data_IF_448079162294
#
_entry.id   IF_448079162294
#
_cell.length_a   1.000
_cell.length_b   1.000
_cell.length_c   1.000
_cell.angle_alpha   90.00
_cell.angle_beta   90.00
_cell.angle_gamma   90.00
#
_symmetry.space_group_name_H-M   'P 1'
#
loop_
_entity.id
_entity.type
_entity.pdbx_description
1 polymer ?
#
# COMPACT_ATOMS: atom_id res chain seq x y z
N UNK A 1 9.07 9.99 -10.51
CA UNK A 1 8.19 8.64 -10.64
C UNK A 1 7.91 8.43 -8.95
N UNK A 2 6.10 7.98 -8.88
CA UNK A 2 6.00 7.78 -7.22
C UNK A 2 6.44 6.74 -7.00
N UNK A 3 7.19 6.50 -5.80
CA UNK A 3 6.92 5.19 -5.42
C UNK A 3 6.10 4.74 -4.49
N UNK A 4 5.59 3.61 -4.75
CA UNK A 4 4.24 3.04 -4.13
C UNK A 4 4.41 1.66 -3.53
N UNK A 5 4.09 1.51 -2.51
CA UNK A 5 4.39 0.71 -1.95
C UNK A 5 2.66 -0.17 -1.37
N UNK A 6 2.73 -1.32 -1.89
CA UNK A 6 1.86 -2.46 -1.72
C UNK A 6 1.33 -2.84 -0.92
N UNK A 7 0.90 -3.29 0.06
CA UNK A 7 0.87 -3.82 1.46
C UNK A 7 -0.64 -4.96 1.07
N UNK A 8 -0.20 -6.24 1.46
CA UNK A 8 -1.60 -7.38 1.36
C UNK A 8 -0.58 -8.57 2.04
N UNK A 9 -1.43 -9.68 2.19
CA UNK A 9 -0.89 -10.57 3.20
C UNK A 9 -1.16 -11.65 2.08
N UNK A 10 -2.05 -11.37 0.93
CA UNK A 10 -2.08 -12.39 -0.38
C UNK A 10 -1.58 -11.91 -1.43
N UNK A 11 -0.20 -12.92 -1.97
CA UNK A 11 0.44 -12.96 -3.33
C UNK A 11 0.22 -12.35 -4.25
N UNK A 12 -1.55 -13.31 -4.61
CA UNK A 12 -2.16 -12.93 -5.57
C UNK A 12 -2.42 -11.19 -5.90
N UNK A 13 -3.17 -10.81 -4.89
CA UNK A 13 -3.77 -9.33 -4.72
C UNK A 13 -2.59 -8.64 -4.51
N UNK A 14 -1.50 -8.75 -3.98
CA UNK A 14 -0.53 -7.45 -4.38
C UNK A 14 0.13 -7.56 -5.69
N UNK A 15 -0.14 -8.80 -6.73
CA UNK A 15 0.81 -9.36 -8.32
C UNK A 15 -0.42 -8.14 -9.21
N UNK A 16 -1.81 -8.15 -8.59
CA UNK A 16 -2.68 -7.57 -9.16
C UNK A 16 -3.01 -6.53 -9.41
N UNK A 17 -2.38 -5.80 -7.84
CA UNK A 17 -2.17 -4.15 -7.45
C UNK A 17 -0.98 -3.79 -8.44
N UNK A 18 -0.16 -4.77 -8.66
CA UNK A 18 1.32 -4.29 -8.92
C UNK A 18 0.94 -4.73 -10.74
N UNK A 19 0.25 -5.29 -10.99
CA UNK A 19 0.05 -5.47 -12.83
C UNK A 19 -0.56 -3.50 -13.30
N UNK A 20 -2.22 -3.81 -12.42
CA UNK A 20 -2.98 -2.48 -12.50
C UNK A 20 -1.77 -1.14 -12.85
N UNK A 21 -1.21 -1.08 -11.89
CA UNK A 21 -0.52 -0.06 -11.21
C UNK A 21 0.69 0.37 -12.34
N UNK A 22 1.10 -1.06 -13.08
CA UNK A 22 2.23 -0.78 -14.09
C UNK A 22 1.51 -0.74 -15.49
N UNK A 23 0.61 -0.64 -15.74
CA UNK A 23 0.11 -0.90 -16.86
C UNK A 23 -0.87 0.66 -16.85
N UNK A 24 -0.72 1.64 -15.69
CA UNK A 24 -0.93 3.07 -15.68
C UNK A 24 0.29 3.56 -15.50
N UNK A 25 1.25 3.24 -15.82
CA UNK A 25 2.68 3.76 -16.15
C UNK A 25 3.81 4.45 -14.69
N UNK A 26 2.83 3.58 -13.57
CA UNK A 26 3.46 3.28 -12.57
C UNK A 26 3.99 1.96 -11.68
N UNK A 27 5.58 2.50 -12.19
CA UNK A 27 6.72 1.39 -11.91
C UNK A 27 7.17 0.75 -10.97
N UNK A 28 7.70 2.25 -9.87
CA UNK A 28 8.59 1.92 -8.84
C UNK A 28 7.54 1.30 -7.85
N UNK A 29 6.81 -0.07 -7.91
CA UNK A 29 6.07 -0.64 -7.07
C UNK A 29 7.06 -1.65 -5.96
N UNK A 30 6.41 -1.76 -4.88
CA UNK A 30 7.44 -2.33 -3.94
C UNK A 30 5.99 -3.10 -2.88
N UNK A 31 6.16 -4.33 -2.44
CA UNK A 31 5.47 -5.03 -2.08
C UNK A 31 5.62 -5.30 -0.09
N UNK A 32 4.67 -5.35 0.44
CA UNK A 32 4.83 -5.72 1.94
C UNK A 32 4.07 -7.13 2.00
N UNK A 33 3.97 -7.94 3.08
CA UNK A 33 2.99 -8.79 3.44
C UNK A 33 2.29 -8.67 4.65
N UNK A 34 2.44 -7.76 5.27
CA UNK A 34 1.51 -7.06 6.67
C UNK A 34 1.63 -6.30 7.18
N UNK A 35 1.15 -6.06 8.18
CA UNK A 35 1.25 -4.65 8.61
C UNK A 35 2.49 -4.06 9.36
N UNK A 36 3.13 -5.42 9.89
CA UNK A 36 4.81 -5.05 10.38
C UNK A 36 5.39 -4.76 9.78
N UNK A 37 5.99 -5.40 8.68
CA UNK A 37 6.44 -5.02 6.96
C UNK A 37 6.01 -4.04 6.82
N UNK A 38 4.88 -3.37 6.72
CA UNK A 38 4.57 -2.51 5.53
C UNK A 38 4.93 -1.37 6.66
N UNK A 39 4.97 -1.12 8.34
CA UNK A 39 5.53 0.09 9.02
C UNK A 39 7.43 -0.03 8.80
N UNK A 40 7.95 -1.15 8.56
CA UNK A 40 9.53 -1.21 8.47
C UNK A 40 9.98 -1.21 7.12
N UNK A 41 9.41 -1.25 5.65
CA UNK A 41 9.24 -0.88 4.77
C UNK A 41 8.86 1.11 4.55
N UNK A 42 7.83 0.77 5.20
CA UNK A 42 7.65 2.82 4.68
C UNK A 42 8.68 3.40 5.28
N UNK A 43 9.66 3.25 6.35
CA UNK A 43 10.39 3.61 6.80
C UNK A 43 11.88 3.70 6.31
N UNK A 44 12.07 2.67 5.92
CA UNK A 44 13.18 2.39 4.70
C UNK A 44 13.04 2.77 3.16
N UNK A 45 11.79 3.09 2.67
CA UNK A 45 11.72 3.22 1.43
C UNK A 45 10.88 4.63 1.09
N UNK A 46 10.26 4.82 2.43
CA UNK A 46 9.50 6.26 2.00
C UNK A 46 9.17 6.81 0.66
N UNK A 47 7.95 5.62 0.79
CA UNK A 47 7.29 5.96 -0.75
C UNK A 47 6.28 7.05 -0.11
N UNK A 48 5.89 7.21 -1.87
CA UNK A 48 4.96 8.77 -1.82
C UNK A 48 3.61 7.99 -1.43
N UNK A 49 3.10 6.56 -1.96
CA UNK A 49 1.87 6.47 -1.02
C UNK A 49 2.20 4.79 -1.11
N UNK A 50 1.07 4.41 0.01
CA UNK A 50 0.77 2.98 0.43
C UNK A 50 -0.56 2.75 0.14
N UNK A 51 -0.49 1.53 -0.65
CA UNK A 51 -2.02 1.21 -0.73
C UNK A 51 -1.94 -0.38 0.28
N UNK A 52 -2.58 -0.13 1.29
CA UNK A 52 -3.01 -0.98 2.13
C UNK A 52 -4.58 -1.80 2.87
N UNK A 53 -3.91 -3.17 3.04
CA UNK A 53 -4.93 -3.96 3.36
C UNK A 53 -5.53 -3.83 4.28
N UNK A 54 -6.63 -4.10 5.08
CA UNK A 54 -7.37 -3.66 6.04
C UNK A 54 -6.90 -5.17 6.85
N UNK A 55 -7.12 -6.16 6.70
CA UNK A 55 -7.30 -7.20 7.49
C UNK A 55 -6.09 -8.59 7.01
N UNK A 56 -5.36 -8.10 7.95
CA UNK A 56 -3.73 -9.17 7.87
C UNK A 56 -3.27 -9.47 9.32
N UNK A 57 -2.91 -10.79 8.91
CA UNK A 57 -2.51 -10.87 10.02
C UNK A 57 -1.14 -10.39 10.59
N UNK A 58 -0.38 -10.50 11.89
CA UNK A 58 0.58 -9.86 12.78
C UNK A 58 -0.19 -8.76 13.37
N UNK A 59 -0.13 -8.06 12.19
CA UNK A 59 -0.52 -6.58 12.52
C UNK A 59 -1.73 -6.31 11.27
N UNK A 60 -2.48 -5.38 11.69
CA UNK A 60 -3.71 -5.08 10.86
C UNK A 60 -3.34 -3.67 10.09
N UNK A 61 -4.28 -3.61 9.21
CA UNK A 61 -3.93 -2.27 7.88
C UNK A 61 -4.26 -1.21 8.92
N UNK A 62 -5.61 -1.23 9.93
CA UNK A 62 -5.24 0.49 10.91
C UNK A 62 -4.38 0.34 11.63
N UNK A 63 -4.29 -0.76 12.81
CA UNK A 63 -2.77 -0.70 13.37
C UNK A 63 -1.41 -0.30 12.74
N UNK A 64 -0.88 -0.69 11.81
CA UNK A 64 -0.01 -0.36 10.88
C UNK A 64 -0.29 1.39 10.31
N UNK A 65 -1.51 1.57 9.84
CA UNK A 65 -1.29 2.86 9.39
C UNK A 65 -1.17 3.70 10.78
N UNK A 66 -2.00 3.61 11.96
CA UNK A 66 -2.03 4.36 13.02
C UNK A 66 0.25 4.03 13.54
N UNK A 67 0.77 3.55 13.35
CA UNK A 67 2.00 3.58 13.78
C UNK A 67 2.90 4.35 12.59
N UNK A 68 2.64 4.09 11.75
CA UNK A 68 2.72 5.04 10.60
C UNK A 68 2.95 6.88 10.59
N UNK A 69 1.84 6.58 10.95
CA UNK A 69 1.35 7.88 11.27
C UNK A 69 1.86 8.76 12.69
N UNK A 70 2.05 7.67 13.73
CA UNK A 70 2.56 8.15 15.24
C UNK A 70 3.60 9.13 14.58
N UNK A 71 4.63 8.65 13.75
CA UNK A 71 6.13 9.26 13.68
C UNK A 71 6.32 10.04 11.90
N UNK A 72 5.41 9.64 10.98
CA UNK A 72 5.13 10.83 10.20
C UNK A 72 3.51 10.91 9.90
N UNK A 73 3.05 12.01 10.40
CA UNK A 73 1.88 12.60 10.08
C UNK A 73 1.15 13.27 9.11
N UNK A 74 2.12 12.82 7.55
CA UNK A 74 2.00 13.39 6.46
C UNK A 74 1.76 12.48 5.64
N UNK A 75 1.82 10.75 6.50
CA UNK A 75 2.14 9.84 5.38
C UNK A 75 0.97 9.73 4.80
N UNK A 76 0.83 9.22 3.05
CA UNK A 76 -0.24 8.94 2.30
C UNK A 76 -0.62 7.29 2.05
N UNK A 77 -1.92 7.10 2.92
CA UNK A 77 -2.13 5.89 3.21
C UNK A 77 -3.72 5.55 2.39
N UNK A 78 -3.80 4.58 1.47
CA UNK A 78 -5.16 4.27 0.84
C UNK A 78 -5.42 3.07 1.70
N UNK A 79 -6.58 2.85 2.72
CA UNK A 79 -6.95 1.97 2.67
C UNK A 79 -8.02 0.94 1.74
N UNK A 80 -7.32 0.10 1.51
CA UNK A 80 -8.05 -1.02 0.29
C UNK A 80 -9.00 -2.40 1.17
N UNK A 81 -10.27 -2.49 1.01
CA UNK A 81 -10.69 -3.72 1.55
C UNK A 81 -11.10 -4.47 0.06
N UNK A 82 -10.81 -6.11 0.22
CA UNK A 82 -11.12 -7.06 -0.19
C UNK A 82 -11.56 -6.83 -2.29
N UNK A 83 -11.72 -7.61 -2.74
CA UNK A 83 -11.60 -8.04 -4.10
C UNK A 83 -12.39 -6.76 -4.90
N UNK A 84 -12.45 -6.55 -6.04
CA UNK A 84 -12.96 -5.33 -7.27
C UNK A 84 -12.31 -3.81 -6.76
N UNK A 85 -11.10 -3.83 -6.43
CA UNK A 85 -10.64 -2.48 -6.12
C UNK A 85 -9.74 -2.06 -6.97
N UNK A 86 -9.17 -2.61 -7.97
CA UNK A 86 -8.53 -2.14 -9.20
C UNK A 86 -8.63 -0.64 -9.66
N UNK A 87 -9.87 -0.19 -10.09
CA UNK A 87 -10.06 1.59 -10.18
C UNK A 87 -9.79 2.20 -9.06
N UNK A 88 -10.26 1.30 -8.31
CA UNK A 88 -10.66 2.49 -6.82
C UNK A 88 -8.55 2.48 -6.85
N UNK A 89 -8.04 1.44 -6.97
CA UNK A 89 -6.25 2.12 -6.51
C UNK A 89 -6.28 3.02 -7.50
N UNK A 90 -6.06 2.67 -8.80
CA UNK A 90 -5.72 3.89 -9.91
C UNK A 90 -6.27 5.15 -9.87
N UNK A 91 -7.54 5.00 -9.13
CA UNK A 91 -8.02 6.57 -9.00
C UNK A 91 -7.50 6.92 -7.69
N UNK A 92 -7.25 6.18 -6.69
CA UNK A 92 -6.29 6.94 -5.30
C UNK A 92 -4.84 7.41 -5.69
N UNK A 93 -4.76 6.63 -6.89
CA UNK A 93 -2.61 6.71 -7.36
C UNK A 93 -3.04 8.41 -8.12
N UNK A 94 -3.86 8.87 -8.75
CA UNK A 94 -3.75 9.05 -9.93
C UNK A 94 -4.68 10.51 -8.92
N UNK A 95 -4.99 10.69 -8.04
CA UNK A 95 -5.55 11.94 -7.10
C UNK A 95 -4.41 11.92 -6.29
N UNK A 96 -3.53 12.09 -6.28
CA UNK A 96 -2.31 11.85 -5.17
C UNK A 96 -2.26 10.96 -3.88
#
# INVERSE_FOLDING_TARGET
MAKILVVDDAAFMRKVIRDTLTKNGYTDVHEAVDGKDAVEKYFELHPNLVLMDITMPNMDGLEALKAIRAKDSSANVVMCSAMGQEAMVVEAVQAG
#
